data_IF_328387433995
#
_entry.id   IF_328387433995
#
_cell.length_a   1.000
_cell.length_b   1.000
_cell.length_c   1.000
_cell.angle_alpha   90.00
_cell.angle_beta   90.00
_cell.angle_gamma   90.00
#
_symmetry.space_group_name_H-M   'P 1'
#
loop_
_entity.id
_entity.type
_entity.pdbx_description
1 polymer ?
#
# COMPACT_ATOMS: atom_id res chain seq x y z
N UNK A 1 -4.01 12.86 -64.93
CA UNK A 1 -2.96 12.16 -64.65
C UNK A 1 -2.71 12.70 -63.25
N UNK A 2 -2.52 13.73 -62.31
CA UNK A 2 -1.66 14.37 -61.66
C UNK A 2 -2.76 13.67 -60.80
N UNK A 3 -4.62 13.90 -60.73
CA UNK A 3 -5.04 13.90 -59.89
C UNK A 3 -5.75 12.26 -59.40
N UNK A 4 -5.41 11.45 -60.22
CA UNK A 4 -5.48 10.31 -59.98
C UNK A 4 -3.97 9.83 -59.37
N UNK A 5 -3.28 10.23 -59.68
CA UNK A 5 -1.90 9.94 -58.70
C UNK A 5 -2.16 10.28 -57.40
N UNK A 6 -2.80 11.74 -57.02
CA UNK A 6 -2.56 11.87 -55.68
C UNK A 6 -3.93 11.18 -54.53
N UNK A 7 -5.17 10.18 -55.92
CA UNK A 7 -5.76 9.93 -55.38
C UNK A 7 -5.27 8.64 -54.15
N UNK A 8 -4.26 8.04 -55.39
CA UNK A 8 -3.90 6.55 -55.26
C UNK A 8 -2.68 7.15 -53.80
N UNK A 9 -1.99 7.87 -53.75
CA UNK A 9 -1.36 8.20 -52.95
C UNK A 9 -2.02 8.87 -51.66
N UNK A 10 -3.13 9.12 -51.35
CA UNK A 10 -3.93 9.37 -50.47
C UNK A 10 -4.66 7.96 -49.83
N UNK A 11 -4.91 7.30 -50.59
CA UNK A 11 -5.60 5.77 -50.45
C UNK A 11 -4.38 4.88 -49.57
N UNK A 12 -3.09 4.78 -50.05
CA UNK A 12 -2.01 4.49 -49.65
C UNK A 12 -1.79 4.73 -48.30
N UNK A 13 -1.43 6.18 -47.95
CA UNK A 13 -1.62 7.01 -47.07
C UNK A 13 -2.53 6.22 -45.96
N UNK A 14 -3.84 6.44 -46.20
CA UNK A 14 -5.03 5.89 -45.49
C UNK A 14 -5.13 4.37 -44.95
N UNK A 15 -4.62 3.10 -46.09
CA UNK A 15 -4.16 2.13 -45.35
C UNK A 15 -3.39 1.75 -44.95
N UNK A 16 -1.99 2.42 -44.85
CA UNK A 16 -0.84 2.19 -44.27
C UNK A 16 -1.35 3.17 -42.23
N UNK A 17 -2.10 3.85 -42.38
CA UNK A 17 -2.54 4.63 -41.02
C UNK A 17 -3.40 3.52 -40.38
N UNK A 18 -4.11 3.21 -40.88
CA UNK A 18 -5.20 1.82 -40.93
C UNK A 18 -4.68 0.54 -40.05
N UNK A 19 -3.93 0.43 -40.98
CA UNK A 19 -2.60 -0.59 -40.87
C UNK A 19 -1.46 -0.29 -39.64
N UNK A 20 -1.32 0.81 -39.12
CA UNK A 20 -0.40 1.35 -38.22
C UNK A 20 -1.66 1.06 -36.82
N UNK A 21 -2.17 1.43 -36.81
CA UNK A 21 -3.40 1.29 -35.81
C UNK A 21 -3.94 0.31 -35.25
N UNK A 22 -4.69 -1.18 -36.21
CA UNK A 22 -4.36 -1.87 -36.29
C UNK A 22 -2.96 -2.40 -35.19
N UNK A 23 -2.17 -2.71 -35.70
CA UNK A 23 -0.87 -2.91 -34.91
C UNK A 23 -0.86 -2.83 -33.71
N UNK A 24 -0.84 -1.49 -33.77
CA UNK A 24 -0.92 -0.43 -32.66
C UNK A 24 -1.93 -1.32 -31.39
N UNK A 25 -3.40 -1.85 -31.46
CA UNK A 25 -4.08 -1.82 -31.04
C UNK A 25 -4.00 -3.50 -30.94
N UNK A 26 -3.39 -4.32 -31.63
CA UNK A 26 -2.95 -5.64 -31.51
C UNK A 26 -1.87 -5.81 -30.51
N UNK A 27 -0.72 -4.80 -30.59
CA UNK A 27 0.27 -4.69 -29.19
C UNK A 27 -0.74 -4.51 -27.84
N UNK A 28 -1.53 -3.14 -28.13
CA UNK A 28 -2.02 -2.81 -26.34
C UNK A 28 -2.58 -4.51 -26.23
N UNK A 29 -3.26 -5.23 -27.14
CA UNK A 29 -4.03 -5.96 -26.96
C UNK A 29 -3.19 -7.13 -26.09
N UNK A 30 -2.14 -7.47 -26.83
CA UNK A 30 -0.94 -8.83 -25.98
C UNK A 30 -0.35 -8.11 -24.73
N UNK A 31 0.12 -7.08 -24.45
CA UNK A 31 0.34 -6.13 -23.50
C UNK A 31 -0.26 -6.10 -21.55
N UNK A 32 -2.18 -5.83 -22.24
CA UNK A 32 -2.76 -6.12 -21.36
C UNK A 32 -2.89 -7.45 -20.96
N UNK A 33 -2.93 -8.50 -22.27
CA UNK A 33 -2.77 -10.57 -21.65
C UNK A 33 -1.89 -10.14 -20.97
N UNK A 34 0.00 -9.67 -20.98
CA UNK A 34 0.80 -10.40 -20.06
C UNK A 34 0.69 -9.44 -18.93
N UNK A 35 0.25 -8.16 -18.29
CA UNK A 35 -0.12 -7.75 -17.62
C UNK A 35 -1.19 -8.91 -16.70
N UNK A 36 -2.42 -9.34 -17.20
CA UNK A 36 -3.39 -10.01 -16.46
C UNK A 36 -2.91 -11.33 -16.04
N UNK A 37 -2.20 -11.74 -16.85
CA UNK A 37 -1.49 -12.81 -16.56
C UNK A 37 -0.44 -13.08 -15.00
N UNK A 38 0.69 -11.80 -15.26
CA UNK A 38 1.18 -11.42 -14.22
C UNK A 38 0.53 -11.01 -13.02
N UNK A 39 -0.24 -10.54 -13.20
CA UNK A 39 -1.73 -9.85 -12.23
C UNK A 39 -1.66 -10.93 -11.36
N UNK A 40 -2.83 -12.46 -11.87
CA UNK A 40 -3.34 -13.52 -12.24
C UNK A 40 -2.04 -14.28 -10.94
N UNK A 41 -1.17 -14.09 -11.45
CA UNK A 41 0.12 -14.68 -11.11
C UNK A 41 0.36 -14.48 -9.59
N UNK A 42 0.53 -13.60 -9.31
CA UNK A 42 0.35 -12.60 -8.18
C UNK A 42 -0.75 -12.92 -6.93
N UNK A 43 -1.74 -13.07 -7.41
CA UNK A 43 -3.00 -12.99 -6.98
C UNK A 43 -3.49 -14.53 -6.80
N UNK A 44 -2.90 -15.30 -7.22
CA UNK A 44 -3.02 -16.93 -7.01
C UNK A 44 -1.87 -17.41 -6.01
N UNK A 45 -0.58 -16.94 -5.90
CA UNK A 45 0.26 -16.98 -5.03
C UNK A 45 0.40 -15.98 -3.68
N UNK A 46 -1.06 -15.71 -3.09
CA UNK A 46 -0.99 -14.90 -2.12
C UNK A 46 -0.35 -13.52 -2.10
N UNK A 47 0.39 -13.11 -3.12
CA UNK A 47 1.56 -12.00 -3.06
C UNK A 47 0.34 -10.27 -3.23
N UNK A 48 -0.56 -10.50 -3.70
CA UNK A 48 -1.11 -9.38 -4.38
C UNK A 48 -2.49 -9.76 -3.77
N UNK A 49 -3.03 -8.53 -3.21
CA UNK A 49 -4.76 -8.49 -2.49
C UNK A 49 -5.24 -7.77 -2.10
N UNK A 50 -4.47 -6.36 -2.58
CA UNK A 50 -5.24 -4.87 -2.64
C UNK A 50 -5.53 -4.82 -4.35
N UNK A 51 -7.09 -4.47 -3.88
CA UNK A 51 -8.18 -4.48 -5.03
C UNK A 51 -7.51 -2.76 -6.09
N UNK A 52 -7.27 -2.30 -5.15
CA UNK A 52 -6.42 -0.31 -5.88
C UNK A 52 -5.29 -0.93 -6.32
N UNK A 53 -4.36 -1.88 -6.10
CA UNK A 53 -3.21 -1.56 -6.59
C UNK A 53 -3.03 -2.57 -7.53
N UNK A 54 -4.37 -3.66 -7.73
CA UNK A 54 -3.94 -4.30 -9.08
C UNK A 54 -4.98 -3.15 -10.20
N UNK A 55 -5.66 -2.60 -9.62
CA UNK A 55 -6.36 -1.59 -10.76
C UNK A 55 -5.47 -0.18 -11.38
N UNK A 56 -4.30 -0.31 -10.13
CA UNK A 56 -3.10 0.93 -10.52
C UNK A 56 -2.37 0.12 -11.35
N UNK A 57 -1.62 -1.14 -11.54
CA UNK A 57 -0.89 -1.97 -12.18
C UNK A 57 -1.91 -2.05 -13.72
N UNK A 58 -2.72 -2.35 -13.54
CA UNK A 58 -3.34 -2.30 -15.34
C UNK A 58 -3.42 -0.97 -15.63
N UNK A 59 -3.63 0.26 -15.20
CA UNK A 59 -3.45 1.44 -15.98
C UNK A 59 -1.63 2.32 -16.14
N UNK A 60 -1.40 2.05 -15.38
CA UNK A 60 0.20 2.38 -14.96
C UNK A 60 0.84 1.58 -16.03
N UNK A 61 1.41 2.34 -17.43
CA UNK A 61 2.24 1.21 -17.99
C UNK A 61 3.13 0.90 -17.76
N UNK A 62 3.95 -0.18 -17.36
CA UNK A 62 5.46 -0.45 -17.19
C UNK A 62 6.66 0.18 -18.45
N UNK A 63 5.98 -0.69 -19.67
CA UNK A 63 6.63 0.24 -20.50
C UNK A 63 7.33 1.39 -20.78
N UNK A 64 6.94 2.26 -20.29
CA UNK A 64 6.34 3.80 -20.24
C UNK A 64 7.96 4.54 -19.80
N UNK A 65 8.21 3.65 -18.54
CA UNK A 65 9.33 3.53 -17.88
C UNK A 65 10.83 2.92 -18.03
N UNK A 66 10.64 1.88 -19.39
CA UNK A 66 11.95 1.85 -19.40
C UNK A 66 12.10 2.77 -20.81
N UNK A 67 13.42 3.06 -21.01
CA UNK A 67 13.89 3.80 -22.32
C UNK A 67 13.95 2.07 -23.35
N UNK A 68 13.86 2.93 -24.50
CA UNK A 68 13.38 1.99 -25.99
C UNK A 68 14.55 0.77 -26.00
N UNK A 69 15.72 1.37 -25.98
CA UNK A 69 16.99 0.64 -25.95
C UNK A 69 16.68 -1.10 -24.77
N UNK A 70 16.20 -0.58 -23.77
CA UNK A 70 16.04 -1.39 -23.15
C UNK A 70 14.93 -1.87 -22.62
N UNK A 71 14.00 -1.90 -23.47
CA UNK A 71 12.56 -2.68 -23.48
C UNK A 71 12.88 -4.33 -24.60
N UNK A 72 13.01 -4.86 -23.46
CA UNK A 72 12.95 -6.48 -23.76
C UNK A 72 11.04 -7.01 -23.49
N UNK A 73 10.74 -6.58 -25.47
CA UNK A 73 9.21 -7.07 -25.50
C UNK A 73 8.74 -8.64 -25.35
N UNK A 74 9.53 -9.45 -25.14
CA UNK A 74 9.79 -10.91 -24.72
C UNK A 74 9.42 -11.12 -22.88
N UNK A 75 10.21 -10.59 -22.44
CA UNK A 75 10.42 -10.47 -20.50
C UNK A 75 9.45 -9.64 -19.84
N UNK A 76 8.75 -8.22 -20.47
CA UNK A 76 8.03 -7.45 -20.32
C UNK A 76 7.35 -8.25 -19.44
N UNK A 77 6.26 -7.51 -18.46
CA UNK A 77 5.52 -7.84 -17.43
C UNK A 77 5.91 -9.45 -16.94
N UNK A 78 6.92 -10.02 -17.13
CA UNK A 78 7.83 -11.43 -16.21
C UNK A 78 7.57 -10.64 -14.53
N UNK A 79 7.35 -11.62 -14.43
CA UNK A 79 8.23 -11.56 -12.73
C UNK A 79 9.61 -11.24 -11.71
N UNK A 80 10.42 -10.50 -12.94
CA UNK A 80 11.65 -10.47 -12.48
C UNK A 80 11.76 -8.87 -12.69
N UNK A 81 13.27 -8.45 -12.11
CA UNK A 81 14.05 -7.10 -12.41
C UNK A 81 13.93 -6.56 -13.93
N UNK A 82 13.39 -5.61 -14.06
CA UNK A 82 14.08 -5.16 -15.47
C UNK A 82 15.10 -3.89 -15.96
N UNK A 83 15.89 -3.75 -16.22
CA UNK A 83 17.02 -3.04 -16.23
C UNK A 83 16.29 -1.65 -17.60
N UNK A 84 16.52 -0.68 -16.94
CA UNK A 84 15.81 0.77 -17.29
C UNK A 84 17.28 1.85 -17.79
N UNK A 85 18.51 1.39 -17.14
CA UNK A 85 20.36 2.26 -17.33
C UNK A 85 20.95 1.03 -17.24
N UNK A 86 21.78 1.53 -17.94
CA UNK A 86 23.25 0.74 -17.70
C UNK A 86 24.58 1.97 -18.43
N UNK A 87 25.28 1.95 -17.66
CA UNK A 87 26.24 2.63 -18.22
C UNK A 87 27.59 1.79 -18.22
N UNK A 88 28.20 2.04 -19.92
CA UNK A 88 29.01 1.21 -20.57
C UNK A 88 30.57 1.78 -20.19
N UNK A 89 30.26 3.00 -19.16
CA UNK A 89 31.83 3.23 -19.01
C UNK A 89 32.34 2.55 -17.34
N UNK A 90 31.20 2.29 -16.51
CA UNK A 90 30.96 1.77 -15.47
C UNK A 90 29.86 0.61 -15.54
N UNK A 91 30.44 -1.00 -16.25
CA UNK A 91 29.03 -2.10 -15.94
C UNK A 91 28.56 -2.63 -15.02
N UNK A 92 29.01 -1.62 -13.71
CA UNK A 92 28.41 -2.21 -11.98
C UNK A 92 27.66 -1.10 -12.03
N UNK A 93 27.37 -0.02 -12.80
CA UNK A 93 26.61 1.28 -12.48
C UNK A 93 25.29 1.11 -13.50
N UNK A 94 24.34 -0.29 -13.36
CA UNK A 94 23.45 -0.76 -13.89
C UNK A 94 22.36 -0.52 -12.92
N UNK A 95 20.91 -0.06 -13.54
CA UNK A 95 20.06 0.34 -12.73
C UNK A 95 18.50 -0.66 -13.02
N UNK A 96 17.96 -1.08 -12.35
CA UNK A 96 16.80 -2.43 -12.57
C UNK A 96 15.77 -1.46 -11.60
N UNK A 97 14.29 -1.58 -12.12
CA UNK A 97 13.46 -1.66 -11.54
C UNK A 97 12.87 -2.87 -10.91
N UNK A 98 12.51 -2.95 -9.70
CA UNK A 98 12.12 -3.88 -8.94
C UNK A 98 11.21 -4.82 -9.34
N UNK A 99 11.29 -6.70 -9.43
CA UNK A 99 10.41 -7.05 -9.60
C UNK A 99 9.16 -7.02 -9.27
N UNK A 100 7.80 -7.43 -10.18
CA UNK A 100 6.74 -6.81 -9.88
C UNK A 100 6.29 -7.40 -8.80
N UNK A 101 6.60 -8.78 -7.99
CA UNK A 101 6.14 -9.16 -6.59
C UNK A 101 6.43 -8.07 -5.80
N UNK A 102 7.82 -7.72 -5.67
CA UNK A 102 8.76 -6.59 -4.99
C UNK A 102 8.00 -5.54 -5.14
N UNK A 103 7.65 -4.79 -5.63
CA UNK A 103 6.78 -3.90 -5.79
C UNK A 103 5.34 -3.63 -4.99
N UNK A 104 4.99 -5.01 -5.84
CA UNK A 104 3.30 -5.58 -4.49
C UNK A 104 3.49 -5.72 -3.12
N UNK A 105 4.91 -6.38 -2.74
CA UNK A 105 5.09 -6.59 -1.11
C UNK A 105 5.33 -5.10 -0.79
N UNK A 106 6.40 -4.49 -1.34
CA UNK A 106 6.73 -2.56 -1.23
C UNK A 106 5.27 -1.99 -1.04
N UNK A 107 4.29 -1.92 -1.88
CA UNK A 107 3.24 -0.93 -1.85
C UNK A 107 2.13 -1.53 -0.79
N UNK A 108 1.96 -2.22 -0.72
CA UNK A 108 1.17 -3.01 -0.04
C UNK A 108 1.90 -3.14 1.66
N UNK A 109 2.91 -3.17 1.94
CA UNK A 109 3.48 -3.20 3.21
C UNK A 109 3.46 -1.69 3.70
N UNK A 110 3.54 -0.65 2.88
CA UNK A 110 3.55 0.44 3.01
C UNK A 110 1.67 0.67 3.90
N UNK A 111 0.84 0.04 3.64
CA UNK A 111 -0.50 0.46 3.52
C UNK A 111 -1.07 1.90 3.33
N UNK A 112 -0.96 2.29 2.00
CA UNK A 112 -1.12 3.85 1.97
C UNK A 112 -2.15 4.13 1.77
N UNK A 113 -2.88 4.73 2.59
CA UNK A 113 -4.44 5.43 2.50
C UNK A 113 -4.56 7.08 1.94
N UNK A 114 -4.99 7.48 1.11
CA UNK A 114 -5.37 8.38 -0.27
C UNK A 114 -4.62 9.71 0.10
N UNK A 115 -4.55 10.14 1.33
CA UNK A 115 -3.75 11.27 1.57
C UNK A 115 -2.13 11.25 2.59
N UNK A 116 -2.16 10.06 2.34
CA UNK A 116 -0.92 9.84 2.66
C UNK A 116 0.43 10.44 2.28
N UNK A 117 1.55 11.33 2.90
CA UNK A 117 2.61 12.01 2.70
C UNK A 117 3.44 10.48 2.36
N UNK A 118 4.17 10.34 1.05
CA UNK A 118 5.33 9.22 0.66
C UNK A 118 6.42 9.88 0.70
N UNK A 119 7.88 9.60 1.07
CA UNK A 119 9.07 9.96 0.63
C UNK A 119 9.38 8.48 0.40
N UNK A 120 10.45 8.49 -0.90
CA UNK A 120 10.91 7.44 -2.07
C UNK A 120 12.49 7.78 -1.78
N UNK A 121 13.31 6.92 -1.33
CA UNK A 121 14.72 7.23 -1.43
C UNK A 121 14.56 6.03 -2.65
N UNK A 122 15.85 6.35 -3.33
CA UNK A 122 15.98 6.04 -4.49
C UNK A 122 14.56 6.01 -5.90
N UNK A 123 15.12 6.85 -6.74
CA UNK A 123 14.19 7.26 -7.60
C UNK A 123 13.48 6.22 -8.72
N UNK A 124 14.42 4.87 -8.73
CA UNK A 124 14.67 3.94 -9.58
C UNK A 124 14.30 4.82 -10.97
N UNK A 125 13.06 4.02 -11.55
CA UNK A 125 12.68 4.28 -13.02
C UNK A 125 11.54 5.31 -12.67
N UNK A 126 10.77 5.85 -11.57
CA UNK A 126 10.02 6.52 -11.60
C UNK A 126 7.97 6.00 -11.22
N UNK A 127 8.20 4.19 -12.19
CA UNK A 127 7.12 3.78 -11.82
C UNK A 127 6.64 2.75 -10.59
N UNK A 128 7.16 2.98 -9.43
CA UNK A 128 7.02 2.82 -7.88
C UNK A 128 6.08 4.01 -7.45
N UNK A 129 6.54 5.30 -7.71
CA UNK A 129 5.86 6.57 -7.48
C UNK A 129 4.57 6.49 -8.32
N UNK A 130 4.55 6.17 -9.74
CA UNK A 130 3.61 6.27 -10.22
C UNK A 130 2.47 5.41 -9.55
N UNK A 131 2.80 4.14 -9.22
CA UNK A 131 2.02 3.29 -8.69
C UNK A 131 1.22 4.04 -6.96
N UNK A 132 2.53 4.61 -6.43
CA UNK A 132 1.69 4.91 -4.99
C UNK A 132 0.80 6.35 -5.64
N UNK A 133 1.29 6.97 -6.05
CA UNK A 133 0.31 8.11 -6.45
C UNK A 133 -1.31 7.63 -6.96
N UNK A 134 -1.50 6.35 -7.21
CA UNK A 134 -2.71 5.82 -7.66
C UNK A 134 -3.51 5.63 -6.45
N UNK A 135 -2.70 5.34 -5.35
CA UNK A 135 -3.31 5.11 -4.35
C UNK A 135 -3.38 6.47 -3.01
N UNK A 136 -2.22 6.76 -3.24
CA UNK A 136 -2.30 8.11 -2.41
C UNK A 136 -2.75 9.48 -3.26
N UNK A 137 -3.99 9.78 -4.19
CA UNK A 137 -3.75 10.48 -4.70
C UNK A 137 -3.72 12.27 -4.15
N UNK A 138 -4.27 12.24 -3.18
CA UNK A 138 -3.87 13.57 -2.16
C UNK A 138 -3.16 13.55 -1.62
N UNK A 139 -2.09 12.81 -1.39
CA UNK A 139 -0.65 12.83 -0.63
C UNK A 139 0.43 13.54 -1.35
N UNK A 140 1.57 13.92 -0.85
CA UNK A 140 2.60 14.49 -1.60
C UNK A 140 3.73 13.26 -1.62
N UNK A 141 4.23 13.19 -2.85
CA UNK A 141 5.21 12.18 -3.09
C UNK A 141 6.16 12.99 -3.12
N UNK A 142 7.35 12.83 -2.94
CA UNK A 142 9.07 13.13 -3.34
C UNK A 142 9.81 11.90 -3.44
N UNK A 143 10.67 12.14 -4.01
CA UNK A 143 11.23 11.18 -4.55
C UNK A 143 13.08 11.93 -4.22
N UNK A 144 13.65 11.07 -3.19
CA UNK A 144 15.32 11.57 -3.26
C UNK A 144 16.00 10.71 -4.08
N UNK A 145 16.86 10.98 -5.01
CA UNK A 145 17.93 10.70 -5.89
C UNK A 145 19.05 11.23 -5.98
N UNK A 146 20.69 10.58 -6.07
CA UNK A 146 21.85 10.66 -5.38
C UNK A 146 22.74 11.21 -7.08
N UNK A 147 21.69 10.36 -8.54
CA UNK A 147 22.74 11.02 -9.06
C UNK A 147 21.66 11.39 -10.41
N UNK A 148 22.39 12.77 -11.19
CA UNK A 148 21.26 13.57 -11.51
C UNK A 148 20.87 13.18 -12.63
N UNK A 149 21.59 11.84 -13.37
CA UNK A 149 21.41 11.37 -14.63
C UNK A 149 19.42 10.21 -14.25
N UNK A 150 20.53 9.51 -13.29
CA UNK A 150 19.10 8.66 -13.04
C UNK A 150 17.83 9.60 -12.80
N UNK A 151 17.55 10.74 -12.00
CA UNK A 151 16.74 11.83 -11.46
C UNK A 151 16.05 12.15 -12.94
N UNK A 152 16.80 12.30 -14.05
CA UNK A 152 16.51 12.85 -15.12
C UNK A 152 15.60 11.76 -16.11
N UNK A 153 16.03 10.76 -16.15
CA UNK A 153 15.23 9.72 -16.67
C UNK A 153 14.25 9.33 -16.01
N UNK A 154 13.67 9.49 -14.27
CA UNK A 154 12.77 9.09 -13.81
C UNK A 154 11.49 10.85 -14.50
N UNK A 155 12.38 11.66 -14.10
CA UNK A 155 11.45 12.78 -14.59
C UNK A 155 10.84 12.83 -15.65
N UNK A 156 11.33 12.50 -16.70
CA UNK A 156 11.16 12.31 -18.83
C UNK A 156 9.91 11.18 -18.48
N UNK A 157 10.15 9.93 -17.54
CA UNK A 157 9.57 8.97 -17.32
C UNK A 157 8.07 9.22 -16.90
N UNK A 158 7.94 10.18 -15.66
CA UNK A 158 6.54 10.56 -15.05
C UNK A 158 5.99 11.63 -15.71
N UNK A 159 6.53 12.68 -17.15
CA UNK A 159 6.29 13.87 -17.60
C UNK A 159 5.45 12.85 -18.63
N UNK A 160 6.11 12.19 -19.36
CA UNK A 160 5.50 10.97 -20.40
C UNK A 160 3.85 10.59 -19.66
N UNK A 161 3.33 11.03 -18.51
CA UNK A 161 2.08 10.57 -17.84
C UNK A 161 1.79 11.54 -17.28
N UNK A 162 1.93 12.98 -17.35
CA UNK A 162 1.63 14.25 -16.60
C UNK A 162 1.98 13.60 -14.90
N UNK A 163 2.58 13.30 -14.82
CA UNK A 163 2.97 12.88 -13.00
C UNK A 163 3.99 13.62 -12.18
N UNK A 164 4.61 14.58 -13.43
CA UNK A 164 5.67 15.19 -12.96
C UNK A 164 5.25 16.22 -12.02
N UNK A 165 4.05 17.17 -12.00
CA UNK A 165 3.23 17.98 -11.29
C UNK A 165 3.22 17.44 -9.92
N UNK A 166 2.76 15.99 -9.65
CA UNK A 166 1.89 15.24 -8.66
C UNK A 166 2.89 14.58 -7.49
N UNK A 167 4.80 14.54 -8.72
CA UNK A 167 5.48 13.59 -7.87
C UNK A 167 7.13 14.90 -7.91
N UNK A 168 7.58 15.20 -7.10
CA UNK A 168 8.47 15.96 -6.92
C UNK A 168 9.86 14.81 -7.07
N UNK A 169 10.90 14.77 -7.86
CA UNK A 169 12.14 14.55 -7.89
C UNK A 169 13.03 15.48 -7.65
N UNK A 170 14.23 15.35 -6.30
CA UNK A 170 15.51 15.82 -5.75
C UNK A 170 16.96 14.98 -6.00
N UNK A 171 17.35 16.12 -6.21
CA UNK A 171 18.88 15.51 -6.59
C UNK A 171 19.28 15.53 -5.28
N UNK A 172 19.70 14.71 -4.28
CA UNK A 172 19.86 14.96 -3.04
C UNK A 172 20.55 13.63 -2.24
N UNK A 173 21.61 13.58 -1.06
CA UNK A 173 21.97 12.09 -0.45
C UNK A 173 20.58 11.66 0.13
N UNK A 174 19.95 10.56 -0.36
CA UNK A 174 18.70 9.89 0.07
C UNK A 174 18.88 9.55 1.68
N UNK A 175 19.75 9.55 2.70
CA UNK A 175 19.89 9.39 3.32
C UNK A 175 19.84 10.33 4.54
N UNK A 176 19.38 11.57 4.27
CA UNK A 176 19.44 13.24 4.76
C UNK A 176 17.77 13.48 5.20
N UNK A 177 17.04 12.09 4.26
CA UNK A 177 15.82 12.71 4.01
C UNK A 177 15.56 14.00 3.69
N UNK A 178 14.04 14.27 3.85
CA UNK A 178 13.37 15.52 3.53
C UNK A 178 12.73 16.24 4.86
N UNK A 179 13.60 16.93 5.69
CA UNK A 179 13.07 17.53 7.21
C UNK A 179 12.14 18.27 6.89
N UNK A 180 12.58 18.93 6.31
CA UNK A 180 12.03 20.37 5.93
C UNK A 180 10.11 20.18 5.16
N UNK A 181 9.52 18.97 5.09
CA UNK A 181 8.43 18.50 3.98
C UNK A 181 7.88 17.57 6.00
N UNK A 182 8.56 17.44 6.74
CA UNK A 182 8.47 16.42 7.76
C UNK A 182 7.50 16.74 8.56
N UNK A 183 6.54 15.93 9.24
CA UNK A 183 6.22 14.47 9.38
C UNK A 183 5.65 13.67 7.98
N UNK A 184 6.49 12.47 7.66
CA UNK A 184 6.41 11.49 6.42
C UNK A 184 5.16 10.19 7.11
N UNK A 185 4.23 10.40 6.59
CA UNK A 185 3.17 9.08 7.28
C UNK A 185 4.27 8.13 6.40
N UNK A 186 4.10 7.87 5.59
CA UNK A 186 5.27 6.86 4.87
C UNK A 186 6.53 7.07 4.38
N UNK A 187 7.54 6.22 4.31
CA UNK A 187 8.79 6.62 3.97
C UNK A 187 9.50 4.72 3.50
N UNK A 188 9.69 5.07 1.99
CA UNK A 188 9.88 3.69 1.37
C UNK A 188 11.71 3.70 1.11
N UNK A 189 12.33 2.96 1.07
CA UNK A 189 13.58 2.57 0.79
C UNK A 189 13.97 1.83 -0.52
N UNK A 190 14.53 1.94 -1.38
CA UNK A 190 14.23 1.46 -3.01
C UNK A 190 15.67 0.30 -3.46
N UNK A 191 16.80 0.44 -1.74
CA UNK A 191 17.94 0.31 -2.31
C UNK A 191 18.80 -0.19 -0.54
N UNK A 192 19.11 -1.33 -0.88
CA UNK A 192 20.25 -1.54 0.68
C UNK A 192 20.61 -0.64 1.23
N UNK A 193 20.33 -0.75 2.99
CA UNK A 193 20.31 0.53 3.87
C UNK A 193 21.12 -0.52 5.07
N UNK A 194 22.81 -0.08 5.40
CA UNK A 194 23.12 -0.85 7.06
C UNK A 194 21.95 -0.10 7.75
N UNK A 195 21.65 -0.64 9.27
CA UNK A 195 20.85 -0.34 10.29
C UNK A 195 21.50 1.05 10.84
N UNK A 196 23.14 1.16 10.84
CA UNK A 196 22.92 2.57 11.70
C UNK A 196 22.31 3.62 10.75
N UNK A 197 22.49 4.09 9.33
CA UNK A 197 22.71 4.81 8.81
C UNK A 197 20.72 5.38 8.45
N UNK A 198 19.80 4.77 9.35
CA UNK A 198 18.18 4.77 8.64
C UNK A 198 18.06 6.06 9.98
N UNK A 199 18.84 6.17 11.40
CA UNK A 199 18.34 7.01 12.06
C UNK A 199 17.99 8.40 12.04
N UNK A 200 18.59 9.60 10.96
CA UNK A 200 18.18 10.43 10.47
C UNK A 200 16.46 10.41 9.66
N UNK A 201 16.31 9.25 9.56
CA UNK A 201 14.95 9.02 8.47
C UNK A 201 13.72 8.71 9.56
N UNK A 202 14.24 7.75 10.62
CA UNK A 202 13.23 7.81 11.91
C UNK A 202 12.02 8.55 12.20
N UNK A 203 13.35 9.72 12.27
CA UNK A 203 12.50 11.35 13.39
C UNK A 203 11.99 11.93 12.17
N UNK A 204 12.11 11.57 11.47
CA UNK A 204 10.38 12.19 10.31
C UNK A 204 9.64 11.41 9.80
N UNK A 205 9.43 10.48 10.39
CA UNK A 205 8.61 9.81 10.43
C UNK A 205 7.46 10.56 11.28
N UNK A 206 6.14 10.39 10.94
CA UNK A 206 4.93 10.62 11.77
C UNK A 206 5.01 10.10 12.80
N UNK A 207 4.76 10.56 14.19
CA UNK A 207 4.78 10.53 15.25
C UNK A 207 3.64 9.36 15.78
N UNK A 208 2.48 9.67 15.15
CA UNK A 208 0.93 9.21 14.86
C UNK A 208 0.76 7.89 13.99
N UNK A 209 2.09 7.33 13.73
CA UNK A 209 1.72 5.71 13.52
C UNK A 209 2.38 6.04 11.65
N UNK A 210 3.19 6.86 11.47
CA UNK A 210 4.45 6.65 10.45
C UNK A 210 5.05 5.28 9.91
N UNK A 211 5.19 4.85 9.15
CA UNK A 211 5.98 3.71 8.50
C UNK A 211 6.95 3.93 7.74
N UNK A 212 8.56 3.48 8.16
CA UNK A 212 9.01 2.80 7.06
C UNK A 212 9.39 2.31 7.05
N UNK A 213 9.45 2.20 5.76
CA UNK A 213 9.73 0.31 4.70
C UNK A 213 11.31 0.09 3.86
N UNK A 214 12.04 -0.47 4.38
CA UNK A 214 13.57 -0.70 3.61
C UNK A 214 13.91 -2.51 3.81
N UNK A 215 14.78 -2.26 2.90
CA UNK A 215 16.16 -3.60 2.73
C UNK A 215 16.76 -3.14 3.92
N UNK A 216 16.73 -3.45 5.09
CA UNK A 216 18.05 -3.29 6.11
C UNK A 216 18.87 -4.32 5.95
N UNK A 217 20.19 -4.62 5.88
CA UNK A 217 21.25 -5.65 5.96
C UNK A 217 22.62 -5.38 5.30
N UNK A 218 23.46 -6.25 5.47
CA UNK A 218 24.75 -5.77 4.61
C UNK A 218 24.63 -5.15 3.10
N UNK A 219 25.17 -3.80 2.77
CA UNK A 219 25.32 -3.76 1.33
C UNK A 219 26.14 -3.38 0.76
N UNK A 220 27.52 -4.28 0.70
CA UNK A 220 28.46 -4.31 0.29
C UNK A 220 28.24 -5.13 -1.07
N UNK A 221 27.75 -5.90 -0.97
CA UNK A 221 27.50 -6.84 -2.77
C UNK A 221 25.98 -6.89 -2.84
N UNK A 222 25.38 -6.94 -3.89
CA UNK A 222 24.31 -7.51 -4.23
C UNK A 222 23.80 -8.93 -3.91
N UNK A 223 24.56 -9.66 -3.41
CA UNK A 223 24.44 -11.08 -3.05
C UNK A 223 24.40 -11.38 -1.82
N UNK A 224 24.72 -9.74 -0.70
CA UNK A 224 24.19 -9.85 0.33
C UNK A 224 22.40 -10.45 0.70
N UNK A 225 22.01 -10.71 2.07
CA UNK A 225 21.01 -11.02 2.16
C UNK A 225 20.59 -10.26 3.23
N UNK A 226 19.63 -9.02 2.81
CA UNK A 226 18.72 -7.95 3.24
C UNK A 226 17.50 -8.76 3.76
N UNK A 227 16.97 -8.17 5.00
CA UNK A 227 15.47 -8.03 5.58
C UNK A 227 14.93 -6.92 5.16
N UNK A 228 13.69 -6.99 4.14
CA UNK A 228 13.05 -6.10 4.32
C UNK A 228 12.03 -5.59 5.76
N UNK A 229 12.57 -5.04 6.09
CA UNK A 229 11.96 -4.36 7.44
C UNK A 229 11.04 -3.33 7.63
N UNK A 230 10.16 -3.38 8.57
CA UNK A 230 8.79 -2.04 8.14
C UNK A 230 9.17 -1.60 10.01
N UNK A 231 9.02 -0.34 9.48
CA UNK A 231 9.37 0.19 11.15
C UNK A 231 8.15 1.26 11.14
N UNK A 232 7.95 1.22 12.41
CA UNK A 232 6.47 2.09 12.70
C UNK A 232 6.78 3.04 13.77
N UNK A 233 6.60 4.04 13.91
CA UNK A 233 6.86 5.46 15.09
C UNK A 233 5.29 5.56 15.72
N UNK A 234 5.58 5.22 16.96
CA UNK A 234 4.48 5.61 17.72
C UNK A 234 4.71 6.47 18.98
N UNK A 235 4.25 7.33 18.70
CA UNK A 235 5.27 8.65 19.85
C UNK A 235 6.37 8.59 19.56
N UNK A 236 6.96 8.91 20.27
CA UNK A 236 8.64 8.68 20.38
C UNK A 236 9.21 7.64 20.03
N UNK A 237 8.67 6.53 20.10
CA UNK A 237 9.13 5.02 19.95
C UNK A 237 9.04 4.36 18.97
N UNK A 238 9.85 3.15 18.67
CA UNK A 238 9.90 2.68 17.20
C UNK A 238 9.67 1.12 17.10
N UNK A 239 9.37 0.49 16.51
CA UNK A 239 9.20 -0.86 16.54
C UNK A 239 9.28 -1.42 15.16
N UNK A 240 10.47 -2.20 14.86
CA UNK A 240 10.81 -2.96 13.65
C UNK A 240 10.19 -4.64 13.23
N UNK A 241 9.70 -4.82 12.51
CA UNK A 241 8.99 -5.93 11.49
C UNK A 241 10.36 -6.39 10.55
N UNK A 242 11.10 -7.79 10.61
CA UNK A 242 11.74 -7.69 9.76
C UNK A 242 10.47 -9.21 8.52
N UNK A 243 9.95 -8.57 7.07
CA UNK A 243 9.04 -9.21 6.52
C UNK A 243 9.50 -10.51 5.96
N UNK A 244 10.41 -9.66 4.96
CA UNK A 244 11.03 -11.07 4.32
C UNK A 244 12.65 -10.94 3.67
N UNK A 245 12.90 -12.39 3.24
CA UNK A 245 14.80 -12.16 2.80
C UNK A 245 14.40 -11.26 1.32
N UNK A 246 15.26 -10.52 1.36
CA UNK A 246 15.64 -10.02 -0.26
C UNK A 246 16.92 -9.72 -0.64
N UNK A 247 17.25 -9.45 -2.14
CA UNK A 247 18.56 -8.65 -2.48
C UNK A 247 18.34 -7.17 -3.26
N UNK A 248 18.56 -6.28 -2.52
CA UNK A 248 18.68 -5.05 -3.59
C UNK A 248 20.17 -4.73 -3.59
N UNK A 249 20.30 -3.69 -4.71
CA UNK A 249 21.05 -3.03 -4.30
C UNK A 249 21.59 -2.33 -3.83
N UNK A 250 23.15 -1.83 -3.39
CA UNK A 250 23.21 -0.62 -2.26
C UNK A 250 22.32 0.79 -2.83
N UNK A 251 21.43 1.24 -1.38
CA UNK A 251 21.26 2.72 -1.72
C UNK A 251 22.36 3.47 -2.50
N UNK A 252 22.43 4.56 -3.32
CA UNK A 252 22.77 5.15 -4.05
C UNK A 252 23.19 6.27 -3.11
N UNK A 253 24.08 6.67 -2.22
CA UNK A 253 24.02 8.02 -1.74
C UNK A 253 25.14 9.61 -1.67
N UNK A 254 25.90 9.27 -2.68
CA UNK A 254 26.88 10.02 -2.75
C UNK A 254 26.64 10.42 -4.36
N UNK A 255 26.29 12.35 -4.19
CA UNK A 255 25.81 12.81 -5.37
C UNK A 255 26.76 12.97 -6.20
N UNK A 256 26.07 12.17 -7.74
CA UNK A 256 26.59 12.22 -8.67
C UNK A 256 26.14 13.31 -10.04
N UNK A 257 26.86 14.47 -9.85
CA UNK A 257 26.32 15.51 -10.92
C UNK A 257 26.93 15.36 -11.92
N UNK A 258 26.12 15.05 -12.98
CA UNK A 258 27.17 15.15 -14.48
C UNK A 258 27.38 16.59 -14.77
N UNK A 259 29.03 16.58 -15.03
CA UNK A 259 29.53 18.10 -14.71
C UNK A 259 28.73 19.30 -16.45
N UNK A 260 28.52 18.27 -17.25
CA UNK A 260 27.70 19.20 -18.35
C UNK A 260 26.06 19.80 -18.04
N UNK A 261 25.84 19.41 -17.03
CA UNK A 261 24.10 20.25 -16.61
C UNK A 261 23.95 21.07 -15.82
N UNK A 262 24.95 22.11 -16.04
CA UNK A 262 25.16 23.29 -15.34
C UNK A 262 23.89 24.37 -15.62
N UNK A 263 23.46 24.10 -16.85
CA UNK A 263 22.36 24.76 -17.22
C UNK A 263 21.00 23.84 -17.78
N UNK A 264 20.48 24.42 -16.59
CA UNK A 264 18.72 24.20 -16.58
C UNK A 264 17.84 24.06 -15.13
N UNK A 265 17.48 25.61 -15.02
CA UNK A 265 16.28 25.56 -14.12
C UNK A 265 15.66 24.52 -13.16
N UNK A 266 16.76 24.07 -12.25
CA UNK A 266 16.80 23.48 -10.49
C UNK A 266 16.77 24.33 -9.97
N UNK A 267 16.15 24.78 -9.25
CA UNK A 267 15.92 25.17 -7.78
C UNK A 267 16.80 25.39 -6.99
N UNK A 268 17.80 25.54 -7.23
CA UNK A 268 19.00 26.00 -6.19
C UNK A 268 18.63 26.10 -4.67
N UNK A 269 18.72 24.93 -4.37
CA UNK A 269 18.49 24.97 -2.49
C UNK A 269 20.08 25.25 -2.04
N UNK A 270 19.95 26.43 -1.35
CA UNK A 270 21.45 26.65 -0.72
C UNK A 270 22.27 25.01 -0.47
N UNK A 271 23.43 24.95 -0.76
CA UNK A 271 24.15 23.94 0.11
C UNK A 271 24.71 24.83 1.48
N UNK A 272 23.91 24.72 2.67
CA UNK A 272 24.62 24.54 3.84
C UNK A 272 24.88 23.36 4.12
N UNK A 273 26.28 23.12 4.29
CA UNK A 273 27.51 22.11 4.53
C UNK A 273 27.60 22.34 6.01
N UNK A 274 26.55 21.91 6.90
CA UNK A 274 27.22 21.22 8.33
C UNK A 274 25.82 21.19 9.14
N UNK A 275 25.43 19.82 9.38
CA UNK A 275 24.47 19.44 10.73
C UNK A 275 25.36 18.28 11.23
N UNK A 276 25.44 18.53 11.98
CA UNK A 276 26.45 17.67 13.25
C UNK A 276 24.81 16.48 13.49
N UNK A 277 24.92 15.74 12.79
CA UNK A 277 24.22 13.78 12.80
C UNK A 277 24.13 13.77 14.32
N UNK A 278 23.58 14.54 15.53
CA UNK A 278 23.55 14.10 17.36
C UNK A 278 23.04 12.95 17.17
N UNK A 279 23.40 11.72 16.66
CA UNK A 279 22.80 10.45 16.81
C UNK A 279 22.80 9.74 18.33
N UNK A 280 21.80 10.11 18.99
CA UNK A 280 21.15 9.38 19.90
C UNK A 280 20.64 7.76 19.57
N UNK A 281 21.18 7.33 20.25
CA UNK A 281 20.92 5.72 19.80
C UNK A 281 19.37 5.36 20.08
N UNK A 282 18.92 5.66 18.67
CA UNK A 282 17.35 4.83 18.83
C UNK A 282 17.57 3.47 18.62
N UNK A 283 16.58 3.23 19.65
CA UNK A 283 16.38 1.69 20.01
C UNK A 283 14.81 1.38 19.28
N UNK A 284 15.32 0.34 18.01
CA UNK A 284 14.14 -0.28 17.82
C UNK A 284 13.58 -1.64 18.10
N UNK A 285 12.51 -1.63 18.92
CA UNK A 285 12.18 -2.52 19.20
C UNK A 285 11.28 -3.66 18.45
N UNK A 286 12.21 -4.63 17.87
CA UNK A 286 12.06 -5.63 17.19
C UNK A 286 10.71 -6.84 17.39
N UNK A 287 9.59 -6.65 16.64
CA UNK A 287 8.32 -7.64 16.97
C UNK A 287 8.33 -8.48 16.00
N UNK A 288 7.70 -9.69 16.16
CA UNK A 288 7.23 -10.34 14.91
C UNK A 288 5.84 -9.98 14.13
N UNK A 289 4.99 -8.73 15.42
CA UNK A 289 3.64 -8.70 15.09
C UNK A 289 3.71 -7.19 15.20
N UNK A 290 4.15 -6.35 14.36
CA UNK A 290 3.91 -5.12 14.77
C UNK A 290 2.96 -4.34 14.15
N UNK A 291 2.13 -5.33 12.81
CA UNK A 291 0.86 -5.49 12.18
C UNK A 291 0.13 -5.52 13.05
N UNK A 292 -0.13 -6.61 14.24
CA UNK A 292 -0.88 -7.50 14.55
C UNK A 292 -1.26 -7.07 16.19
N UNK A 293 -0.41 -6.31 16.66
CA UNK A 293 -1.08 -5.74 18.53
C UNK A 293 -0.51 -4.53 18.84
N UNK A 294 -0.71 -3.64 18.87
CA UNK A 294 -0.46 -2.74 20.64
C UNK A 294 -1.46 -2.77 21.42
N UNK A 295 -0.98 -3.98 22.07
CA UNK A 295 -1.93 -4.12 23.77
C UNK A 295 -0.89 -5.01 24.44
N UNK A 296 -0.70 -4.66 25.89
CA UNK A 296 0.73 -4.67 26.42
C UNK A 296 0.80 -6.59 26.63
N UNK A 297 1.92 -7.06 27.16
CA UNK A 297 2.41 -8.20 27.37
C UNK A 297 1.67 -8.90 28.41
N UNK A 298 1.19 -9.80 28.22
CA UNK A 298 1.16 -11.33 29.68
C UNK A 298 1.45 -12.63 28.49
N UNK A 299 2.27 -13.26 29.04
CA UNK A 299 2.47 -14.37 29.23
C UNK A 299 3.07 -15.60 27.97
N UNK A 300 3.82 -16.07 27.84
CA UNK A 300 4.43 -17.03 27.34
C UNK A 300 3.63 -18.21 27.93
N UNK A 301 3.30 -19.34 26.96
CA UNK A 301 3.50 -20.74 26.90
C UNK A 301 2.91 -21.28 25.95
N UNK A 302 3.60 -22.25 25.29
CA UNK A 302 3.00 -23.09 23.77
C UNK A 302 2.28 -24.63 24.73
N UNK A 303 1.19 -24.67 24.23
CA UNK A 303 0.27 -25.97 23.75
C UNK A 303 0.11 -26.98 25.54
N UNK A 304 -0.63 -25.72 26.34
CA UNK A 304 -2.30 -26.63 26.13
C UNK A 304 -3.50 -25.95 25.24
N UNK A 305 -2.86 -25.63 24.79
CA UNK A 305 -3.74 -24.13 23.94
C UNK A 305 -4.52 -24.14 23.04
N UNK A 306 -5.05 -25.28 22.21
CA UNK A 306 -5.83 -25.70 21.47
C UNK A 306 -7.27 -26.04 21.97
N UNK A 307 -7.41 -26.21 23.13
CA UNK A 307 -8.84 -26.79 23.65
C UNK A 307 -9.12 -25.17 24.49
N UNK A 308 -8.35 -24.75 25.48
CA UNK A 308 -8.84 -23.72 26.14
C UNK A 308 -9.05 -22.80 25.00
N UNK A 309 -8.00 -22.39 24.02
CA UNK A 309 -8.46 -21.52 22.87
C UNK A 309 -9.92 -21.31 22.15
N UNK A 310 -10.35 -22.57 21.89
CA UNK A 310 -11.54 -23.22 21.31
C UNK A 310 -12.65 -22.62 22.36
N UNK A 311 -12.37 -23.14 23.37
CA UNK A 311 -13.38 -22.45 24.74
C UNK A 311 -13.26 -21.36 25.04
N UNK A 312 -12.51 -20.59 24.70
CA UNK A 312 -12.48 -19.04 24.90
C UNK A 312 -12.93 -18.23 23.51
N UNK A 313 -12.78 -18.53 22.59
CA UNK A 313 -13.34 -18.24 20.95
C UNK A 313 -14.85 -18.42 21.57
N UNK A 314 -15.08 -19.71 21.49
CA UNK A 314 -16.87 -20.18 21.65
C UNK A 314 -17.36 -19.01 22.82
N UNK A 315 -16.60 -19.02 23.91
CA UNK A 315 -17.19 -17.80 25.05
C UNK A 315 -17.68 -16.34 24.64
N UNK A 316 -16.93 -16.06 23.53
CA UNK A 316 -16.32 -14.52 22.83
C UNK A 316 -17.54 -14.63 21.84
N UNK A 317 -18.16 -15.52 21.47
CA UNK A 317 -19.18 -15.74 19.98
C UNK A 317 -20.73 -15.68 21.14
N UNK A 318 -20.71 -16.45 22.21
CA UNK A 318 -21.84 -16.62 23.10
C UNK A 318 -21.98 -14.76 23.79
N UNK A 319 -20.63 -14.34 24.06
CA UNK A 319 -21.01 -12.82 24.84
C UNK A 319 -21.41 -11.78 23.21
N UNK A 320 -21.07 -12.22 22.13
CA UNK A 320 -21.21 -11.30 21.13
C UNK A 320 -22.57 -11.61 20.44
N UNK A 321 -23.49 -12.88 20.59
CA UNK A 321 -24.92 -13.06 20.19
C UNK A 321 -25.50 -12.49 21.85
N UNK A 322 -25.00 -12.65 23.14
CA UNK A 322 -25.83 -11.57 24.08
C UNK A 322 -25.87 -10.62 23.83
N UNK A 323 -24.61 -9.70 23.25
CA UNK A 323 -25.06 -8.49 23.04
C UNK A 323 -26.15 -7.75 21.50
N UNK A 324 -25.55 -8.68 20.99
CA UNK A 324 -26.63 -8.54 18.98
C UNK A 324 -28.23 -8.47 19.85
N UNK A 325 -28.06 -9.66 20.83
CA UNK A 325 -29.84 -9.80 21.11
C UNK A 325 -29.84 -8.36 22.03
N UNK A 326 -29.20 -7.94 22.47
CA UNK A 326 -29.68 -6.71 23.54
C UNK A 326 -29.88 -5.38 22.84
N UNK A 327 -29.15 -5.67 21.43
CA UNK A 327 -29.90 -4.48 20.68
C UNK A 327 -31.05 -4.54 20.05
N UNK A 328 -32.10 -5.43 20.24
CA UNK A 328 -33.38 -5.85 19.96
C UNK A 328 -33.69 -4.55 21.51
N UNK A 329 -33.20 -5.16 22.31
CA UNK A 329 -34.39 -4.69 23.52
C UNK A 329 -34.07 -3.09 23.99
N UNK A 330 -32.57 -2.34 23.90
CA UNK A 330 -31.93 -1.62 24.01
C UNK A 330 -32.62 -0.23 23.32
N UNK A 331 -33.63 0.41 24.40
CA UNK A 331 -34.54 1.47 23.42
C UNK A 331 -33.70 2.79 23.73
N UNK A 332 -32.36 3.02 24.53
CA UNK A 332 -31.30 4.17 24.19
C UNK A 332 -30.41 4.16 23.07
N UNK A 333 -30.58 5.26 21.95
CA UNK A 333 -29.67 4.89 21.12
C UNK A 333 -28.01 4.91 21.19
N UNK A 334 -27.97 5.79 22.47
CA UNK A 334 -26.46 5.69 22.45
C UNK A 334 -25.68 4.63 23.70
N UNK A 335 -26.80 4.04 24.17
CA UNK A 335 -26.19 2.74 24.65
C UNK A 335 -26.25 1.64 23.70
N UNK A 336 -27.10 1.68 22.54
CA UNK A 336 -26.75 0.65 21.36
C UNK A 336 -25.39 1.34 20.61
N UNK A 337 -25.40 2.08 20.73
CA UNK A 337 -24.26 2.34 19.85
C UNK A 337 -23.10 1.96 20.62
N UNK A 338 -22.85 2.36 21.92
CA UNK A 338 -22.04 1.34 22.63
C UNK A 338 -21.83 0.47 23.02
N UNK A 339 -23.02 -0.64 22.47
CA UNK A 339 -23.21 -2.06 22.78
C UNK A 339 -22.58 -2.46 21.01
N UNK A 340 -22.89 -1.76 20.44
CA UNK A 340 -22.15 -1.87 18.52
C UNK A 340 -20.80 -1.95 18.74
N UNK A 341 -19.99 -0.89 19.53
CA UNK A 341 -18.74 -0.44 19.89
C UNK A 341 -17.87 -1.64 20.58
N UNK A 342 -18.86 -2.30 21.48
CA UNK A 342 -18.01 -3.71 22.33
C UNK A 342 -18.40 -4.57 21.47
N UNK A 343 -19.53 -4.76 20.62
CA UNK A 343 -19.21 -5.95 19.55
C UNK A 343 -18.19 -6.16 18.46
N UNK A 344 -17.89 -4.53 17.90
CA UNK A 344 -17.37 -4.57 17.19
C UNK A 344 -15.52 -5.38 17.59
N UNK A 345 -15.23 -4.85 19.40
CA UNK A 345 -13.87 -4.97 19.89
C UNK A 345 -13.78 -6.53 19.74
N UNK A 346 -15.12 -7.29 20.34
CA UNK A 346 -14.88 -8.35 20.46
C UNK A 346 -15.17 -9.18 19.26
N UNK A 347 -15.59 -8.74 17.99
CA UNK A 347 -14.99 -9.20 16.64
C UNK A 347 -13.55 -9.15 16.18
N UNK A 348 -12.75 -7.80 16.94
CA UNK A 348 -11.46 -7.51 16.82
C UNK A 348 -10.37 -8.58 17.37
N UNK A 349 -11.40 -8.75 18.42
CA UNK A 349 -10.34 -9.59 19.36
C UNK A 349 -10.32 -11.32 18.83
N UNK A 350 -11.68 -11.74 18.11
CA UNK A 350 -11.81 -13.24 17.40
C UNK A 350 -10.83 -12.66 16.14
N UNK A 351 -10.51 -11.71 15.61
CA UNK A 351 -9.49 -11.53 14.51
C UNK A 351 -8.27 -12.10 14.86
N UNK A 352 -7.90 -11.97 16.06
CA UNK A 352 -6.52 -12.25 16.66
C UNK A 352 -6.39 -14.54 16.99
N UNK A 353 -7.34 -14.91 16.64
CA UNK A 353 -7.27 -16.11 16.97
C UNK A 353 -7.87 -16.63 15.48
N UNK A 354 -7.86 -16.13 14.32
CA UNK A 354 -8.79 -16.12 12.86
C UNK A 354 -7.53 -17.28 12.39
N UNK A 355 -6.25 -16.76 12.67
CA UNK A 355 -4.86 -17.41 11.90
C UNK A 355 -4.42 -19.19 12.84
N UNK A 356 -4.96 -18.54 13.90
CA UNK A 356 -4.81 -20.06 14.89
C UNK A 356 -5.06 -21.34 15.44
N UNK A 357 -6.48 -21.33 14.82
CA UNK A 357 -7.19 -22.09 15.75
C UNK A 357 -8.95 -22.71 14.40
N UNK A 358 -9.56 -21.11 14.02
CA UNK A 358 -10.70 -21.49 13.57
C UNK A 358 -10.48 -20.50 12.09
N UNK A 359 -11.09 -20.95 10.82
CA UNK A 359 -10.93 -20.10 9.66
C UNK A 359 -12.27 -19.37 9.40
N UNK A 360 -12.66 -18.00 10.32
CA UNK A 360 -14.13 -18.09 10.43
C UNK A 360 -13.98 -16.70 10.09
N UNK A 361 -15.52 -16.87 9.46
CA UNK A 361 -15.88 -15.48 7.86
C UNK A 361 -16.25 -13.61 8.98
N UNK A 362 -15.36 -13.45 10.07
CA UNK A 362 -15.36 -12.28 10.38
C UNK A 362 -16.26 -11.03 9.76
N UNK A 363 -15.30 -11.10 8.50
CA UNK A 363 -15.78 -9.68 7.60
C UNK A 363 -17.53 -10.08 7.69
N UNK A 364 -17.90 -11.26 7.09
CA UNK A 364 -19.06 -10.92 7.24
C UNK A 364 -19.72 -10.35 8.09
N UNK A 365 -19.51 -10.89 9.05
CA UNK A 365 -19.99 -10.15 10.27
C UNK A 365 -19.85 -8.96 10.41
N UNK A 366 -18.71 -8.78 10.61
CA UNK A 366 -18.87 -6.99 10.59
C UNK A 366 -18.93 -6.03 9.58
N UNK A 367 -19.99 -6.58 8.35
CA UNK A 367 -20.32 -6.37 7.33
C UNK A 367 -22.10 -6.30 7.68
N UNK A 368 -22.42 -7.50 8.61
CA UNK A 368 -23.93 -7.73 9.40
C UNK A 368 -23.85 -5.91 10.44
N UNK A 369 -22.66 -6.51 11.39
CA UNK A 369 -22.42 -4.93 12.30
C UNK A 369 -22.89 -3.70 11.64
N UNK A 370 -22.42 -3.43 10.47
CA UNK A 370 -22.23 -2.07 9.89
C UNK A 370 -23.36 -1.91 9.58
N UNK A 371 -23.76 -2.91 8.82
CA UNK A 371 -25.81 -2.93 8.30
C UNK A 371 -26.24 -2.09 9.71
N UNK A 372 -26.39 -3.01 10.70
CA UNK A 372 -27.10 -2.49 11.80
C UNK A 372 -26.44 -0.95 12.69
N UNK A 373 -25.55 -0.83 12.48
CA UNK A 373 -25.50 0.51 12.66
C UNK A 373 -25.46 1.47 12.05
N UNK A 374 -25.71 1.44 10.41
CA UNK A 374 -26.23 2.42 9.63
C UNK A 374 -27.98 2.26 9.42
N UNK A 375 -28.51 1.63 10.35
CA UNK A 375 -30.16 1.38 10.42
C UNK A 375 -29.83 2.09 12.00
N UNK A 376 -29.33 2.55 13.15
CA UNK A 376 -29.81 3.10 14.15
C UNK A 376 -28.98 4.31 13.83
N UNK A 377 -28.13 4.96 12.91
CA UNK A 377 -27.99 6.25 12.70
C UNK A 377 -29.16 6.82 11.75
N UNK A 378 -29.97 5.87 11.01
CA UNK A 378 -30.89 6.89 10.22
C UNK A 378 -31.88 6.67 11.46
N UNK A 379 -32.39 6.05 11.96
CA UNK A 379 -33.36 6.38 13.70
C UNK A 379 -32.79 6.97 14.43
N UNK A 380 -31.54 7.59 14.89
CA UNK A 380 -31.27 8.96 15.46
C UNK A 380 -31.50 9.96 14.53
N UNK A 381 -31.37 10.00 13.49
CA UNK A 381 -32.02 11.28 12.96
C UNK A 381 -33.25 11.23 12.88
N UNK A 382 -33.84 10.36 12.19
CA UNK A 382 -35.68 10.59 12.20
C UNK A 382 -35.96 10.87 13.73
N UNK A 383 -34.98 10.62 15.22
CA UNK A 383 -35.54 11.61 16.30
C UNK A 383 -35.51 12.48 15.97
N UNK A 384 -34.35 13.54 15.96
CA UNK A 384 -34.13 14.91 15.66
C UNK A 384 -35.07 15.58 14.62
N UNK A 385 -35.58 14.67 13.29
CA UNK A 385 -36.49 15.39 12.42
C UNK A 385 -37.64 15.33 13.19
N UNK A 386 -38.09 14.92 14.55
CA UNK A 386 -39.11 15.08 15.41
C UNK A 386 -39.96 16.64 15.81
N UNK A 387 -39.53 17.31 15.65
CA UNK A 387 -40.03 18.83 16.13
C UNK A 387 -40.53 18.86 15.28
N UNK A 388 -40.96 18.79 13.94
CA UNK A 388 -42.22 19.60 13.18
C UNK A 388 -42.81 18.47 11.81
N UNK A 389 -42.97 17.00 11.97
CA UNK A 389 -43.43 16.43 10.89
C UNK A 389 -44.62 14.90 11.38
N UNK A 390 -45.54 14.36 10.60
CA UNK A 390 -46.54 13.57 10.42
C UNK A 390 -45.90 12.43 9.77
N UNK A 391 -45.14 12.32 8.77
CA UNK A 391 -44.66 11.39 7.98
C UNK A 391 -43.72 10.19 8.82
N UNK A 392 -43.23 10.47 9.93
CA UNK A 392 -42.10 10.20 10.33
C UNK A 392 -42.35 8.64 10.97
N UNK A 393 -43.56 7.84 10.86
CA UNK A 393 -44.04 6.40 11.86
C UNK A 393 -43.73 5.10 11.16
N UNK A 394 -44.02 5.31 9.95
CA UNK A 394 -43.90 4.10 8.52
C UNK A 394 -42.33 3.81 8.45
N UNK A 395 -41.67 5.44 8.30
CA UNK A 395 -40.55 5.00 8.05
C UNK A 395 -39.58 4.23 9.49
N UNK A 396 -40.14 4.54 10.50
CA UNK A 396 -39.25 4.30 11.84
C UNK A 396 -39.90 3.11 11.64
N UNK A 397 -40.83 2.58 11.48
CA UNK A 397 -41.49 0.74 11.99
C UNK A 397 -40.59 -0.01 10.55
N UNK A 398 -40.54 0.73 9.25
CA UNK A 398 -39.67 -0.02 8.39
C UNK A 398 -38.00 -0.28 8.35
N UNK A 399 -37.47 0.74 9.37
CA UNK A 399 -35.83 1.02 9.87
C UNK A 399 -36.05 -0.18 10.74
N UNK A 400 -36.78 -0.14 11.82
CA UNK A 400 -36.90 -1.14 12.95
C UNK A 400 -37.03 -2.45 12.76
N UNK A 401 -37.70 -3.08 11.92
CA UNK A 401 -37.85 -4.20 10.65
C UNK A 401 -36.91 -4.52 10.12
N UNK A 402 -36.03 -3.73 9.54
CA UNK A 402 -35.06 -4.02 8.50
C UNK A 402 -33.67 -4.28 9.71
N UNK A 403 -33.43 -3.75 10.69
CA UNK A 403 -32.57 -3.45 11.68
C UNK A 403 -32.75 -5.28 12.40
N UNK A 404 -34.06 -5.78 13.01
CA UNK A 404 -34.61 -7.27 13.15
C UNK A 404 -34.06 -7.95 12.37
N UNK A 405 -33.89 -8.03 11.07
CA UNK A 405 -33.71 -8.85 9.83
C UNK A 405 -31.98 -8.80 10.31
N UNK A 406 -31.76 -8.01 10.09
CA UNK A 406 -30.31 -8.19 10.15
C UNK A 406 -29.48 -8.85 11.24
N UNK A 407 -30.09 -8.21 12.34
CA UNK A 407 -29.61 -8.96 13.95
C UNK A 407 -30.56 -10.42 13.86
N UNK A 408 -31.18 -10.69 13.44
CA UNK A 408 -31.35 -12.15 12.96
C UNK A 408 -30.34 -13.48 12.27
N UNK A 409 -30.14 -12.47 10.82
CA UNK A 409 -29.04 -12.91 10.30
C UNK A 409 -27.72 -12.94 10.75
N UNK A 410 -27.85 -11.98 11.57
CA UNK A 410 -26.34 -11.93 12.41
C UNK A 410 -25.76 -12.86 13.75
N UNK A 411 -27.19 -13.22 14.04
CA UNK A 411 -27.20 -14.07 15.24
C UNK A 411 -27.61 -15.61 15.00
N UNK A 412 -27.84 -15.70 13.82
CA UNK A 412 -27.82 -17.27 12.74
C UNK A 412 -26.40 -17.32 12.74
N UNK A 413 -25.39 -16.33 11.60
CA UNK A 413 -24.36 -16.76 11.36
C UNK A 413 -23.64 -17.15 12.34
N UNK A 414 -23.22 -16.39 13.41
CA UNK A 414 -22.73 -16.61 15.20
C UNK A 414 -23.11 -18.09 15.54
N UNK A 415 -24.42 -18.57 15.54
CA UNK A 415 -24.73 -20.11 16.17
C UNK A 415 -24.04 -20.83 14.88
N UNK A 416 -24.13 -20.80 14.03
CA UNK A 416 -23.48 -21.58 12.60
C UNK A 416 -21.70 -21.65 13.12
N UNK A 417 -21.26 -20.67 13.44
CA UNK A 417 -19.48 -20.65 13.46
C UNK A 417 -19.40 -21.40 15.32
N UNK A 418 -20.31 -21.22 16.14
CA UNK A 418 -20.31 -21.96 17.23
C UNK A 418 -20.25 -23.83 16.65
N UNK A 419 -21.04 -23.83 16.32
CA UNK A 419 -21.58 -25.14 15.93
C UNK A 419 -20.42 -25.78 15.01
N UNK A 420 -20.34 -25.19 14.35
CA UNK A 420 -18.51 -25.42 13.67
C UNK A 420 -17.35 -26.10 14.73
N UNK A 421 -16.94 -24.65 15.44
CA UNK A 421 -15.99 -24.68 16.30
C UNK A 421 -16.10 -25.89 17.61
N UNK A 422 -17.61 -26.19 17.72
CA UNK A 422 -18.04 -27.54 19.06
C UNK A 422 -17.58 -28.75 17.69
N UNK A 423 -17.64 -28.79 16.59
CA UNK A 423 -17.23 -29.97 16.03
C UNK A 423 -16.28 -30.59 15.66
N UNK A 424 -15.16 -29.36 15.21
CA UNK A 424 -13.12 -29.45 15.09
C UNK A 424 -13.01 -29.42 16.18
#
# INVERSE_FOLDING_TARGET
>A
MIICAYIIFLRFLVINLDKYERLKLKKKSLLDLKKKRLLDSLILNNILKDKNLIQAIMEIPLEKFIPEQYINSIQLYEDKPALFYYDETNPKNYRTISAPHMIVIMLQGLSLNRNDDLLILGAKSGYIAALAHKLAPKGEIVILEANSEIARITKQNLEKLKLDENIKIVVKNPLFGMAELSPWQKILVTGAIEQSKINPLLHQLDEDGGVLFAPIGPSKLQTDHQAYTQILRQNNQFFGKRQLQVRFSPLITQLEIDELELITDFEEVEIKESYNINSGRVTIKYTEAILDNLLPESQIETVSTSKQNKKLVISLLEGIIKNVVDLKIEGNLDKIFTTIDKIERDLEILMSFKKKIVEMKIKRMQDKLNQIRSCNILRKELEKQELNAKPSIDQKIAIINKQFDEINSFIDMLKVEIKRIKRE
#
